data_IF_209524478187
#
_entry.id   IF_209524478187
#
_cell.length_a   1.000
_cell.length_b   1.000
_cell.length_c   1.000
_cell.angle_alpha   90.00
_cell.angle_beta   90.00
_cell.angle_gamma   90.00
#
_symmetry.space_group_name_H-M   'P 1'
#
loop_
_entity.id
_entity.type
_entity.pdbx_description
1 polymer ?
#
# COMPACT_ATOMS: atom_id res chain seq x y z
N UNK A 1 5.74 2.97 39.90
CA UNK A 1 5.12 2.16 39.06
C UNK A 1 5.74 2.04 37.31
N UNK A 2 6.72 1.16 37.50
CA UNK A 2 7.34 1.17 35.81
C UNK A 2 6.04 0.72 34.87
N UNK A 3 5.56 0.88 34.17
CA UNK A 3 4.65 0.48 33.36
C UNK A 3 5.76 -0.45 32.22
N UNK A 4 5.69 -1.85 32.21
CA UNK A 4 6.69 -2.16 30.95
C UNK A 4 5.84 -2.12 29.57
N UNK A 5 6.91 -1.21 28.78
CA UNK A 5 6.44 -0.55 27.74
C UNK A 5 6.72 -1.56 26.27
N UNK A 6 7.21 -3.13 26.89
CA UNK A 6 7.96 -3.73 26.16
C UNK A 6 6.97 -4.69 25.17
N UNK A 7 5.77 -4.66 25.30
CA UNK A 7 4.83 -5.90 24.44
C UNK A 7 4.00 -4.91 23.36
N UNK A 8 3.90 -4.28 22.10
CA UNK A 8 3.37 -3.96 21.26
C UNK A 8 2.11 -5.14 21.27
N UNK A 9 0.40 -4.97 21.63
CA UNK A 9 -0.03 -5.97 21.56
C UNK A 9 -0.09 -6.54 20.00
N UNK A 10 0.47 -7.75 19.58
CA UNK A 10 0.29 -8.06 18.36
C UNK A 10 -1.30 -8.07 18.46
N UNK A 11 -1.68 -8.19 17.67
CA UNK A 11 -3.22 -8.30 16.63
C UNK A 11 -3.56 -9.38 16.66
N UNK A 12 -4.45 -10.26 17.87
CA UNK A 12 -4.39 -11.46 18.09
C UNK A 12 -4.94 -12.22 16.92
N UNK A 13 -4.32 -13.15 16.33
CA UNK A 13 -4.40 -13.80 14.86
C UNK A 13 -5.63 -13.99 14.62
N UNK A 14 -6.54 -14.36 15.64
CA UNK A 14 -8.32 -14.80 15.52
C UNK A 14 -8.44 -13.51 14.93
N UNK A 15 -8.32 -12.25 14.84
CA UNK A 15 -8.56 -10.70 14.49
C UNK A 15 -8.59 -10.64 12.93
N UNK A 16 -7.06 -11.07 12.65
CA UNK A 16 -6.36 -11.64 10.73
C UNK A 16 -7.64 -12.83 10.42
N UNK A 17 -7.71 -13.53 10.89
CA UNK A 17 -8.64 -14.73 10.32
C UNK A 17 -9.93 -13.97 9.72
N UNK A 18 -10.55 -14.09 10.61
CA UNK A 18 -11.63 -13.20 10.49
C UNK A 18 -11.90 -11.93 9.15
N UNK A 19 -11.22 -10.84 9.42
CA UNK A 19 -10.75 -10.48 8.30
C UNK A 19 -10.45 -10.77 7.08
N UNK A 20 -10.34 -11.64 6.70
CA UNK A 20 -9.46 -12.81 5.23
C UNK A 20 -10.94 -13.64 5.19
N UNK A 21 -11.50 -13.91 5.94
CA UNK A 21 -12.25 -15.14 5.40
C UNK A 21 -13.53 -14.68 4.58
N UNK A 22 -14.40 -13.78 5.08
CA UNK A 22 -15.41 -13.28 3.95
C UNK A 22 -14.81 -12.66 2.80
N UNK A 23 -13.35 -11.75 2.49
CA UNK A 23 -13.19 -11.77 1.08
C UNK A 23 -12.77 -13.57 0.58
N UNK A 24 -12.05 -13.98 1.15
CA UNK A 24 -11.61 -15.51 0.16
C UNK A 24 -12.46 -16.06 0.17
N UNK A 25 -14.46 -15.91 1.13
CA UNK A 25 -14.92 -16.84 0.46
C UNK A 25 -15.44 -16.63 -0.90
N UNK A 26 -16.00 -15.03 -0.98
CA UNK A 26 -16.54 -14.49 -2.22
C UNK A 26 -15.74 -14.68 -3.37
N UNK A 27 -14.29 -14.29 -3.17
CA UNK A 27 -13.41 -14.86 -3.96
C UNK A 27 -13.27 -16.17 -4.90
N UNK A 28 -13.15 -17.19 -3.76
CA UNK A 28 -13.80 -18.59 -3.85
C UNK A 28 -15.16 -18.86 -4.56
N UNK A 29 -16.46 -18.16 -4.33
CA UNK A 29 -17.06 -18.74 -4.63
C UNK A 29 -17.43 -18.39 -6.53
N UNK A 30 -16.89 -16.83 -6.35
CA UNK A 30 -16.42 -16.61 -7.91
C UNK A 30 -16.14 -17.07 -9.16
N UNK A 31 -14.94 -17.65 -8.29
CA UNK A 31 -13.94 -18.97 -8.85
C UNK A 31 -14.39 -20.21 -9.11
N UNK A 32 -15.62 -20.62 -8.39
CA UNK A 32 -15.78 -21.68 -8.28
C UNK A 32 -16.99 -21.84 -9.32
N UNK A 33 -17.99 -20.71 -8.88
CA UNK A 33 -19.20 -20.36 -9.89
C UNK A 33 -18.70 -20.11 -11.76
N UNK A 34 -17.24 -19.78 -11.66
CA UNK A 34 -16.55 -19.41 -13.30
C UNK A 34 -16.16 -20.61 -13.54
N UNK A 35 -15.48 -21.92 -13.07
CA UNK A 35 -14.94 -22.93 -13.50
C UNK A 35 -16.65 -23.78 -13.78
N UNK A 36 -17.41 -23.90 -12.61
CA UNK A 36 -18.88 -24.55 -12.94
C UNK A 36 -19.97 -24.34 -13.71
N UNK A 37 -19.93 -22.75 -14.24
CA UNK A 37 -20.96 -22.20 -14.73
C UNK A 37 -21.41 -23.94 -15.82
N UNK A 38 -20.65 -23.82 -16.65
CA UNK A 38 -21.20 -24.69 -18.03
C UNK A 38 -22.35 -25.36 -17.41
N UNK A 39 -21.78 -26.98 -16.68
CA UNK A 39 -22.41 -27.82 -15.79
C UNK A 39 -23.85 -26.60 -14.56
N UNK A 40 -23.95 -26.46 -14.07
CA UNK A 40 -24.41 -25.63 -13.27
C UNK A 40 -25.22 -24.84 -13.63
N UNK A 41 -25.05 -24.41 -15.58
CA UNK A 41 -26.27 -23.34 -16.39
C UNK A 41 -26.86 -25.17 -17.16
N UNK A 42 -26.03 -25.97 -17.79
CA UNK A 42 -26.93 -27.26 -17.72
C UNK A 42 -28.26 -27.68 -16.93
N UNK A 43 -27.53 -27.97 -15.78
CA UNK A 43 -28.62 -29.07 -14.94
C UNK A 43 -29.74 -28.48 -13.92
N UNK A 44 -29.25 -27.08 -13.72
CA UNK A 44 -30.22 -25.89 -13.06
C UNK A 44 -31.44 -25.53 -13.60
N UNK A 45 -30.72 -24.69 -14.70
CA UNK A 45 -31.66 -23.81 -15.45
C UNK A 45 -32.02 -24.22 -16.74
N UNK A 46 -31.70 -25.63 -17.48
CA UNK A 46 -32.15 -26.24 -18.72
C UNK A 46 -32.27 -24.90 -19.22
N UNK A 47 -33.06 -24.84 -20.55
CA UNK A 47 -33.34 -24.30 -21.88
C UNK A 47 -33.17 -23.11 -21.33
N UNK A 48 -32.29 -22.31 -20.75
CA UNK A 48 -32.61 -20.63 -20.52
C UNK A 48 -32.25 -19.52 -21.70
N UNK A 49 -32.57 -18.28 -21.98
CA UNK A 49 -32.17 -17.70 -22.89
C UNK A 49 -30.72 -17.52 -23.40
N UNK A 50 -30.37 -16.89 -24.13
CA UNK A 50 -28.61 -16.61 -24.43
C UNK A 50 -28.47 -15.30 -24.11
N UNK A 51 -29.11 -14.74 -23.64
CA UNK A 51 -29.00 -13.51 -22.69
C UNK A 51 -28.99 -13.42 -21.66
N UNK A 52 -29.44 -14.33 -20.66
CA UNK A 52 -29.53 -14.75 -19.03
C UNK A 52 -27.69 -15.62 -18.77
N UNK A 53 -27.66 -16.47 -20.00
CA UNK A 53 -26.20 -17.23 -20.26
C UNK A 53 -25.01 -16.41 -20.24
N UNK A 54 -25.31 -15.33 -20.97
CA UNK A 54 -24.15 -14.37 -21.30
C UNK A 54 -23.98 -12.76 -20.06
N UNK A 55 -24.91 -13.05 -19.45
CA UNK A 55 -25.05 -12.05 -18.05
C UNK A 55 -24.75 -12.73 -17.48
N UNK A 56 -24.86 -14.31 -16.95
CA UNK A 56 -23.88 -15.09 -15.26
C UNK A 56 -22.64 -14.89 -16.00
N UNK A 57 -22.18 -15.19 -17.41
CA UNK A 57 -20.88 -15.41 -17.71
C UNK A 57 -19.98 -14.13 -17.62
N UNK A 58 -20.31 -12.56 -17.93
CA UNK A 58 -20.41 -11.62 -17.48
C UNK A 58 -19.99 -11.04 -15.69
N UNK A 59 -21.05 -11.56 -15.73
CA UNK A 59 -21.33 -10.98 -13.99
C UNK A 59 -20.44 -12.06 -13.12
N UNK A 60 -19.95 -13.50 -13.30
CA UNK A 60 -19.01 -14.05 -13.13
C UNK A 60 -17.49 -13.50 -13.13
N UNK A 61 -17.27 -13.22 -13.96
CA UNK A 61 -16.17 -13.17 -14.91
C UNK A 61 -15.38 -11.35 -14.20
N UNK A 62 -16.81 -10.43 -14.01
CA UNK A 62 -16.68 -8.66 -13.41
C UNK A 62 -16.75 -9.43 -11.90
N UNK A 63 -17.38 -10.14 -11.25
CA UNK A 63 -17.06 -10.48 -9.59
C UNK A 63 -15.78 -11.36 -9.10
N UNK A 64 -15.01 -11.80 -10.04
CA UNK A 64 -13.73 -12.77 -9.82
C UNK A 64 -12.38 -11.65 -9.64
N UNK A 65 -12.74 -10.71 -10.87
CA UNK A 65 -11.62 -9.29 -10.76
C UNK A 65 -12.10 -8.36 -9.83
N UNK A 66 -12.95 -8.07 -9.27
CA UNK A 66 -13.46 -7.53 -8.24
C UNK A 66 -13.44 -8.14 -7.13
N UNK A 67 -13.54 -9.05 -6.29
CA UNK A 67 -13.35 -9.79 -5.47
C UNK A 67 -12.21 -10.54 -5.23
N UNK A 68 -11.12 -10.54 -6.22
CA UNK A 68 -9.81 -10.80 -6.58
C UNK A 68 -9.14 -9.58 -5.79
N UNK A 69 -9.21 -8.14 -6.70
CA UNK A 69 -8.97 -6.90 -5.82
C UNK A 69 -9.29 -6.97 -4.51
N UNK A 70 -10.47 -7.14 -3.68
CA UNK A 70 -10.93 -7.05 -2.64
C UNK A 70 -9.86 -7.75 -1.61
N UNK A 71 -9.80 -9.05 -2.07
CA UNK A 71 -8.92 -9.94 -1.29
C UNK A 71 -7.41 -9.28 -1.30
N UNK A 72 -6.85 -9.25 -2.32
CA UNK A 72 -5.35 -8.81 -2.30
C UNK A 72 -5.54 -7.73 -1.63
N UNK A 73 -6.31 -6.61 -1.73
CA UNK A 73 -6.32 -5.00 -0.89
C UNK A 73 -6.50 -5.58 0.64
N UNK A 74 -7.26 -6.77 0.73
CA UNK A 74 -7.30 -6.92 2.45
C UNK A 74 -5.61 -8.03 2.84
N UNK A 75 -5.51 -8.61 2.08
CA UNK A 75 -4.14 -9.32 2.20
C UNK A 75 -2.85 -8.19 2.95
N UNK A 76 -2.70 -7.29 1.57
CA UNK A 76 -1.98 -6.01 1.85
C UNK A 76 -2.01 -5.11 3.05
N UNK A 77 -3.43 -4.93 3.27
CA UNK A 77 -3.89 -4.22 4.57
C UNK A 77 -3.65 -4.68 5.60
N UNK A 78 -3.97 -6.22 6.05
CA UNK A 78 -3.92 -7.04 6.71
C UNK A 78 -1.71 -6.98 7.39
N UNK A 79 -1.37 -7.60 6.35
CA UNK A 79 0.02 -8.04 6.15
C UNK A 79 1.34 -7.27 6.50
N UNK A 80 0.66 -6.52 5.26
CA UNK A 80 1.61 -5.72 5.40
C UNK A 80 1.86 -4.00 5.91
N UNK A 81 0.29 -3.70 6.07
CA UNK A 81 0.16 -2.11 6.75
C UNK A 81 0.04 -2.34 7.80
N UNK A 82 -1.01 -3.54 8.64
CA UNK A 82 -1.39 -3.52 10.05
C UNK A 82 -0.27 -4.78 10.82
N UNK A 83 0.34 -5.38 9.96
CA UNK A 83 1.49 -6.16 10.54
C UNK A 83 2.74 -5.90 10.28
N UNK A 84 3.34 -6.04 9.42
CA UNK A 84 4.84 -5.09 9.20
C UNK A 84 4.71 -3.65 9.35
N UNK A 85 4.57 -2.49 8.81
CA UNK A 85 4.33 -1.21 9.32
C UNK A 85 3.60 -0.80 10.02
N UNK A 86 2.88 -1.37 11.02
CA UNK A 86 2.29 -0.70 12.65
C UNK A 86 3.33 -1.71 13.44
N UNK A 87 3.83 -3.04 13.32
CA UNK A 87 4.76 -3.46 14.15
C UNK A 87 6.43 -2.82 14.49
N UNK A 88 6.76 -1.96 13.21
CA UNK A 88 7.73 -1.48 13.11
C UNK A 88 7.95 -0.32 13.95
N UNK A 89 6.89 0.84 13.45
CA UNK A 89 5.63 2.17 13.89
C UNK A 89 4.83 1.68 15.09
N UNK A 90 5.77 2.18 15.92
CA UNK A 90 4.66 2.04 17.55
C UNK A 90 3.31 2.96 17.54
N UNK A 91 3.25 3.46 16.42
CA UNK A 91 1.92 4.38 15.96
C UNK A 91 1.11 3.88 15.03
N UNK A 92 -0.18 4.08 14.58
CA UNK A 92 -1.29 3.43 13.82
C UNK A 92 -0.98 4.09 12.62
N UNK A 93 -0.74 2.80 11.74
CA UNK A 93 -0.51 3.67 10.02
C UNK A 93 -1.95 4.36 9.50
N UNK A 94 -1.38 5.33 9.33
CA UNK A 94 -2.61 6.75 8.88
C UNK A 94 -3.26 6.06 7.45
N UNK A 95 -4.65 6.32 7.36
CA UNK A 95 -5.44 5.64 5.82
C UNK A 95 -5.14 6.01 4.56
N UNK A 96 -4.31 7.32 4.38
CA UNK A 96 -4.20 7.34 2.96
C UNK A 96 -3.33 6.57 1.92
N UNK A 97 -2.12 5.59 2.87
CA UNK A 97 -1.71 4.41 2.45
C UNK A 97 -2.51 3.84 1.77
N UNK A 98 -2.89 3.12 2.79
CA UNK A 98 -4.31 2.25 2.38
C UNK A 98 -5.60 2.34 1.40
N UNK A 99 -5.68 3.50 1.73
CA UNK A 99 -6.82 4.20 0.17
C UNK A 99 -6.03 3.96 -0.68
N UNK A 100 -4.93 4.92 -0.91
CA UNK A 100 -4.05 4.50 -2.21
C UNK A 100 -3.90 3.46 -2.75
N UNK A 101 -3.33 1.98 -2.06
CA UNK A 101 -3.07 0.88 -2.50
C UNK A 101 -4.78 0.21 -2.74
N UNK A 102 -5.48 0.92 -2.21
CA UNK A 102 -7.03 0.14 -2.69
C UNK A 102 -6.90 0.75 -4.32
N UNK A 103 -7.25 2.16 -4.44
CA UNK A 103 -7.20 2.61 -5.39
C UNK A 103 -6.63 2.18 -7.01
N UNK A 104 -5.17 2.06 -6.43
CA UNK A 104 -4.43 0.93 -7.64
C UNK A 104 -5.00 -0.01 -7.93
N UNK A 105 -5.52 -0.86 -6.83
CA UNK A 105 -5.69 -2.56 -6.95
C UNK A 105 -7.06 -2.56 -7.58
N UNK A 106 -8.23 -2.04 -7.42
CA UNK A 106 -9.63 -1.75 -7.52
C UNK A 106 -9.05 -1.14 -9.53
N UNK A 107 -8.22 0.00 -9.48
CA UNK A 107 -7.50 0.55 -10.80
C UNK A 107 -7.90 -1.15 -11.51
N UNK A 108 -6.69 -1.58 -11.53
CA UNK A 108 -5.84 -2.66 -12.25
C UNK A 108 -6.99 -3.52 -12.57
N UNK A 109 -7.83 -4.08 -11.33
CA UNK A 109 -9.23 -4.98 -11.65
C UNK A 109 -9.94 -4.48 -12.50
N UNK A 110 -10.67 -2.97 -13.00
CA UNK A 110 -11.65 -2.40 -13.67
C UNK A 110 -10.41 -2.70 -15.14
N UNK A 111 -9.32 -2.02 -15.26
CA UNK A 111 -8.69 -2.14 -16.55
C UNK A 111 -8.70 -4.18 -17.06
N UNK A 112 -8.51 -5.07 -15.85
CA UNK A 112 -8.59 -6.41 -16.14
C UNK A 112 -10.09 -6.41 -16.97
N UNK A 113 -11.22 -6.43 -16.39
CA UNK A 113 -12.07 -6.21 -16.79
C UNK A 113 -12.56 -5.94 -18.67
N UNK A 114 -12.21 -4.50 -18.19
CA UNK A 114 -12.05 -4.02 -19.83
C UNK A 114 -11.27 -5.02 -20.78
N UNK A 115 -10.27 -5.28 -20.55
CA UNK A 115 -9.28 -6.56 -21.27
C UNK A 115 -10.03 -7.82 -21.36
N UNK A 116 -10.55 -8.22 -20.84
CA UNK A 116 -10.79 -9.95 -20.63
C UNK A 116 -12.22 -10.38 -20.76
N UNK A 117 -13.05 -9.09 -20.60
CA UNK A 117 -14.34 -9.15 -20.53
C UNK A 117 -15.11 -8.57 -21.68
N UNK A 118 -14.53 -7.36 -21.95
CA UNK A 118 -15.15 -6.60 -22.78
C UNK A 118 -14.42 -6.50 -23.88
N UNK A 119 -13.13 -7.54 -23.98
CA UNK A 119 -12.20 -7.58 -25.19
C UNK A 119 -11.82 -5.97 -25.85
N UNK A 120 -11.62 -5.47 -24.74
CA UNK A 120 -11.46 -3.74 -25.11
C UNK A 120 -9.15 -3.50 -25.23
N UNK A 121 -9.01 -2.92 -26.29
CA UNK A 121 -7.82 -2.61 -26.17
C UNK A 121 -7.55 -1.91 -24.94
N UNK A 122 -6.85 -2.41 -24.29
CA UNK A 122 -6.00 -1.62 -23.41
C UNK A 122 -4.86 -0.46 -23.13
N UNK A 123 -4.14 -1.10 -24.37
CA UNK A 123 -2.66 -0.32 -24.87
C UNK A 123 -2.72 1.22 -24.44
N UNK A 124 -3.86 1.71 -24.82
CA UNK A 124 -3.70 2.93 -24.67
C UNK A 124 -4.13 3.85 -23.61
N UNK A 125 -4.09 3.12 -22.73
CA UNK A 125 -4.53 3.18 -21.05
C UNK A 125 -3.28 3.18 -20.47
N UNK A 126 -2.79 1.47 -20.76
CA UNK A 126 -1.07 1.35 -20.50
C UNK A 126 -0.18 2.83 -20.86
N UNK A 127 -0.21 3.02 -22.01
CA UNK A 127 0.52 4.31 -22.42
C UNK A 127 0.45 5.61 -21.53
N UNK A 128 -0.89 5.56 -21.77
CA UNK A 128 -1.52 7.16 -20.85
C UNK A 128 -0.81 6.81 -19.11
N UNK A 129 -1.09 5.70 -18.45
CA UNK A 129 -0.82 5.48 -17.50
C UNK A 129 0.98 5.57 -16.98
N UNK A 130 1.46 5.05 -17.88
CA UNK A 130 2.94 4.79 -17.94
C UNK A 130 3.18 6.47 -17.72
N UNK A 131 2.75 7.31 -18.78
CA UNK A 131 3.18 8.64 -18.75
C UNK A 131 3.21 9.69 -17.22
N UNK A 132 1.84 9.12 -17.22
CA UNK A 132 1.39 9.73 -15.51
C UNK A 132 2.26 9.41 -14.49
N UNK A 133 2.45 7.83 -14.80
CA UNK A 133 2.96 7.36 -13.38
C UNK A 133 4.57 7.95 -13.70
N UNK A 134 5.14 8.59 -14.85
CA UNK A 134 6.27 9.18 -14.75
C UNK A 134 6.14 10.71 -14.09
N UNK A 135 4.96 11.21 -14.10
CA UNK A 135 5.14 12.45 -13.86
C UNK A 135 4.71 12.51 -12.40
N UNK A 136 4.01 11.64 -11.24
CA UNK A 136 4.17 11.19 -10.26
C UNK A 136 5.32 10.23 -9.74
N UNK A 137 5.92 9.96 -10.47
CA UNK A 137 7.24 9.84 -9.96
C UNK A 137 8.34 10.63 -9.70
N UNK A 138 8.27 11.72 -10.61
CA UNK A 138 9.11 12.70 -10.28
C UNK A 138 8.66 14.06 -9.66
N UNK A 139 7.18 14.05 -8.90
CA UNK A 139 6.46 15.13 -7.88
C UNK A 139 6.69 14.48 -6.78
N UNK A 140 6.85 12.47 -6.58
CA UNK A 140 7.32 11.80 -5.39
C UNK A 140 9.16 11.72 -5.68
N UNK A 141 10.22 12.22 -6.44
CA UNK A 141 11.63 12.02 -6.27
C UNK A 141 11.85 11.85 -4.70
N UNK A 142 11.66 13.58 -4.03
CA UNK A 142 12.59 13.67 -3.05
C UNK A 142 11.72 12.93 -1.85
N UNK A 143 10.91 12.31 -1.75
CA UNK A 143 10.34 11.68 -0.51
C UNK A 143 10.63 10.30 -0.83
N UNK A 144 10.81 9.55 -2.08
CA UNK A 144 11.46 8.51 -2.86
C UNK A 144 13.15 8.57 -1.70
N UNK A 145 13.34 9.40 -1.95
CA UNK A 145 15.02 9.99 -2.18
C UNK A 145 15.25 10.13 0.09
N UNK A 146 14.30 10.37 0.57
CA UNK A 146 14.19 10.79 2.05
C UNK A 146 14.04 9.13 2.75
N UNK A 147 13.71 8.27 2.24
CA UNK A 147 13.00 7.06 2.78
C UNK A 147 14.23 6.37 2.83
N UNK A 148 15.44 5.90 1.62
CA UNK A 148 16.38 5.38 0.77
C UNK A 148 17.19 6.12 2.06
N UNK A 149 17.04 7.60 1.98
CA UNK A 149 18.68 7.76 2.47
C UNK A 149 18.58 7.65 4.55
N UNK A 150 16.95 7.74 5.09
CA UNK A 150 16.76 7.52 6.15
C UNK A 150 17.04 5.71 6.35
N UNK A 151 16.63 4.83 5.23
CA UNK A 151 17.37 3.49 5.64
C UNK A 151 18.44 3.26 5.64
N UNK A 152 19.50 3.71 4.76
CA UNK A 152 20.76 3.87 4.60
C UNK A 152 21.66 4.14 6.03
N UNK A 153 20.58 5.17 6.66
CA UNK A 153 21.24 5.97 7.95
C UNK A 153 21.01 5.24 8.96
N UNK A 154 19.85 4.09 8.88
CA UNK A 154 19.54 2.91 10.27
C UNK A 154 21.03 1.76 9.79
N UNK A 155 21.59 1.42 8.16
CA UNK A 155 22.13 0.22 8.42
C UNK A 155 23.11 0.89 8.77
N UNK A 156 24.15 2.01 7.90
CA UNK A 156 25.45 2.56 7.52
C UNK A 156 26.07 3.41 8.77
N UNK A 157 24.56 4.02 9.91
CA UNK A 157 24.98 4.61 11.01
C UNK A 157 26.15 5.95 10.80
N UNK A 158 25.87 6.15 9.74
CA UNK A 158 27.37 7.96 9.63
C UNK A 158 27.34 8.84 10.50
N UNK A 159 26.13 9.07 11.22
CA UNK A 159 26.37 9.75 12.65
C UNK A 159 24.84 8.91 13.42
N UNK A 160 24.95 9.18 15.13
CA UNK A 160 24.30 8.57 15.81
C UNK A 160 23.30 9.73 16.53
N UNK A 161 22.40 8.98 17.16
CA UNK A 161 21.36 9.82 18.42
C UNK A 161 22.68 10.42 19.03
N UNK A 162 22.46 11.95 19.66
CA UNK A 162 23.38 12.30 20.25
C UNK A 162 24.75 13.40 19.63
N UNK A 163 24.89 13.08 18.35
CA UNK A 163 26.04 13.43 18.18
C UNK A 163 25.80 15.27 17.00
N UNK A 164 26.99 15.90 17.34
CA UNK A 164 26.41 16.95 16.60
C UNK A 164 26.93 17.11 14.85
N UNK A 165 25.64 17.59 13.81
CA UNK A 165 26.01 18.11 12.57
C UNK A 165 25.57 19.08 12.33
N UNK A 166 26.40 19.52 10.94
CA UNK A 166 25.87 20.74 10.18
C UNK A 166 25.37 19.91 9.22
N UNK A 167 24.03 20.71 8.78
CA UNK A 167 23.36 20.79 7.65
C UNK A 167 23.32 22.09 7.13
N UNK A 168 23.91 22.07 5.49
CA UNK A 168 24.43 22.79 4.80
C UNK A 168 22.77 23.33 3.87
N UNK A 169 22.57 24.36 3.81
CA UNK A 169 21.28 24.65 3.17
C UNK A 169 21.74 25.16 2.04
N UNK A 170 21.40 24.94 1.02
CA UNK A 170 22.46 25.21 -0.62
C UNK A 170 22.18 26.37 -0.94
N UNK A 171 20.86 27.74 -0.55
CA UNK A 171 20.23 28.59 -0.54
C UNK A 171 21.05 30.08 -0.15
N UNK A 172 21.15 29.86 1.22
CA UNK A 172 22.13 31.27 1.96
C UNK A 172 23.41 29.89 2.69
N UNK A 173 24.14 30.80 3.11
CA UNK A 173 25.43 30.99 3.79
C UNK A 173 25.36 30.38 5.15
N UNK A 174 24.00 29.88 5.46
CA UNK A 174 23.07 29.54 7.09
C UNK A 174 23.79 28.55 6.83
N UNK A 175 24.36 27.59 7.92
CA UNK A 175 24.38 26.39 8.16
C UNK A 175 23.52 26.01 9.47
N UNK A 176 22.64 24.80 9.98
CA UNK A 176 22.07 24.82 11.34
C UNK A 176 23.14 23.52 11.04
N UNK A 177 23.75 24.11 12.84
CA UNK A 177 24.47 23.17 13.60
C UNK A 177 23.38 22.74 14.72
N UNK A 178 23.33 21.56 14.58
CA UNK A 178 22.54 20.86 15.88
C UNK A 178 22.94 19.56 16.06
N UNK A 179 22.11 19.01 17.69
CA UNK A 179 22.76 17.96 18.15
C UNK A 179 21.41 16.89 17.66
N UNK A 180 21.89 15.87 17.09
CA UNK A 180 20.89 14.45 16.67
C UNK A 180 19.79 14.18 17.67
N UNK A 181 18.42 13.94 17.97
CA UNK A 181 17.58 13.90 19.07
C UNK A 181 17.21 12.46 18.30
N UNK A 182 16.69 12.39 17.17
CA UNK A 182 15.69 11.08 16.60
C UNK A 182 15.67 11.60 14.80
N UNK A 183 16.26 10.10 14.76
CA UNK A 183 16.73 9.48 13.09
C UNK A 183 15.12 8.94 12.87
N UNK A 184 13.83 9.12 12.04
CA UNK A 184 13.42 8.53 11.65
C UNK A 184 13.21 8.32 9.90
N UNK A 185 12.71 7.19 9.20
CA UNK A 185 12.59 6.64 7.84
C UNK A 185 12.66 8.14 7.16
N UNK A 186 12.35 9.39 7.23
CA UNK A 186 11.73 10.52 6.26
C UNK A 186 12.41 11.75 6.55
N UNK A 187 12.99 11.62 8.46
CA UNK A 187 13.24 13.03 8.42
C UNK A 187 14.16 12.73 10.12
N UNK A 188 15.03 13.78 10.13
CA UNK A 188 16.21 13.80 11.37
C UNK A 188 15.71 14.65 11.99
N UNK A 189 15.46 14.77 13.83
CA UNK A 189 15.34 15.90 14.55
C UNK A 189 16.35 16.16 14.82
N UNK A 190 16.86 17.48 14.79
CA UNK A 190 17.96 18.11 15.62
C UNK A 190 17.53 19.39 16.54
N UNK A 191 18.16 19.22 17.76
CA UNK A 191 18.35 20.22 18.64
C UNK A 191 19.46 21.28 18.33
N UNK A 192 19.08 22.66 18.48
CA UNK A 192 20.13 23.32 17.94
C UNK A 192 20.76 23.73 19.20
N UNK A 193 22.21 24.98 19.55
CA UNK A 193 22.65 25.35 20.36
C UNK A 193 21.31 26.61 21.33
N UNK A 194 20.45 26.80 20.70
CA UNK A 194 19.64 27.91 20.96
C UNK A 194 18.22 27.41 21.72
N UNK A 195 18.78 26.06 21.71
CA UNK A 195 17.26 24.91 21.99
C UNK A 195 16.25 24.53 21.36
N UNK A 196 16.17 25.33 20.15
CA UNK A 196 15.27 25.37 18.88
C UNK A 196 15.18 24.27 18.32
N UNK A 197 13.70 22.87 18.09
CA UNK A 197 14.12 22.09 17.82
C UNK A 197 13.82 22.05 15.63
N UNK A 198 15.08 21.40 14.98
CA UNK A 198 14.73 21.77 13.60
C UNK A 198 13.94 20.28 13.24
N UNK A 199 12.94 20.08 12.20
CA UNK A 199 12.97 18.79 11.40
C UNK A 199 13.63 18.96 9.71
N UNK A 200 14.81 18.17 10.07
CA UNK A 200 15.18 17.84 8.44
C UNK A 200 15.05 17.15 7.57
N UNK A 201 14.70 17.01 6.50
CA UNK A 201 14.65 15.52 5.43
C UNK A 201 15.55 15.35 5.06
N UNK A 202 15.69 14.15 5.21
CA UNK A 202 16.88 12.88 4.71
C UNK A 202 17.73 13.15 3.96
N UNK A 203 17.00 14.04 3.20
CA UNK A 203 17.92 13.91 1.29
C UNK A 203 18.85 15.45 1.51
N UNK A 204 18.39 15.65 2.89
CA UNK A 204 19.50 16.76 3.00
C UNK A 204 20.62 16.94 3.53
#
# INVERSE_FOLDING_TARGET
MKMDSSKAPLVPFWRIGKRLVLPSFIFCFFLFFLMSKDELVEKFLGNVSSVVQLGLAYGSQIGMWLSGAFLVQRLITVFFWDGLIAGISSRPVPRLPKDVTAMILFGVAVMGVLATVFEQSITGIWATSGVFGIVVGIALRNVILDVFIGLSMHVEQPFRIGDWVMVHQNRRETHIIGQVIEINWRTTRLKTTEKNMIVVPNSR
#
